data_IF_196313012652
#
_entry.id   IF_196313012652
#
_cell.length_a   1.000
_cell.length_b   1.000
_cell.length_c   1.000
_cell.angle_alpha   90.00
_cell.angle_beta   90.00
_cell.angle_gamma   90.00
#
_symmetry.space_group_name_H-M   'P 1'
#
loop_
_entity.id
_entity.type
_entity.pdbx_description
1 polymer ?
#
# COMPACT_ATOMS: atom_id res chain seq x y z
N UNK A 1 4.87 -1.53 -8.05
CA UNK A 1 4.18 -1.24 -9.81
C UNK A 1 3.23 -2.22 -9.23
N UNK A 2 3.66 -3.77 -9.65
CA UNK A 2 2.76 -4.99 -9.49
C UNK A 2 1.30 -5.06 -8.62
N UNK A 3 1.79 -5.04 -7.18
CA UNK A 3 0.63 -4.42 -5.70
C UNK A 3 -0.13 -3.73 -6.23
N UNK A 4 0.12 -2.56 -6.81
CA UNK A 4 -0.64 -1.14 -6.85
C UNK A 4 -1.72 -1.16 -8.52
N UNK A 5 -1.16 -2.18 -9.02
CA UNK A 5 -1.26 -1.95 -10.40
C UNK A 5 -2.42 -3.32 -11.01
N UNK A 6 -2.36 -4.36 -9.89
CA UNK A 6 -3.25 -5.37 -9.78
C UNK A 6 -4.46 -4.94 -9.85
N UNK A 7 -5.97 -5.65 -10.16
CA UNK A 7 -6.82 -5.26 -9.90
C UNK A 7 -7.21 -5.66 -7.96
N UNK A 8 -7.36 -4.56 -7.55
CA UNK A 8 -7.53 -4.97 -5.97
C UNK A 8 -8.58 -6.03 -5.58
N UNK A 9 -8.32 -6.39 -4.59
CA UNK A 9 -9.81 -7.59 -3.93
C UNK A 9 -10.20 -6.79 -2.85
N UNK A 10 -11.58 -6.97 -2.99
CA UNK A 10 -12.73 -6.53 -1.40
C UNK A 10 -13.26 -7.34 -1.15
N UNK A 11 -13.97 -7.40 0.47
CA UNK A 11 -14.83 -8.47 0.55
C UNK A 11 -15.94 -7.62 0.68
N UNK A 12 -17.38 -8.21 0.43
CA UNK A 12 -18.34 -7.73 0.82
C UNK A 12 -19.34 -8.94 1.33
N UNK A 13 -20.39 -8.55 2.69
CA UNK A 13 -21.02 -10.00 3.03
C UNK A 13 -21.73 -10.85 2.36
N UNK A 14 -22.41 -9.72 1.49
CA UNK A 14 -23.61 -10.06 0.58
C UNK A 14 -22.95 -10.91 -1.03
N UNK A 15 -21.81 -10.29 -1.58
CA UNK A 15 -21.06 -10.38 -2.36
C UNK A 15 -19.95 -11.53 -2.74
N UNK A 16 -19.35 -11.73 -1.37
CA UNK A 16 -17.92 -12.36 -1.74
C UNK A 16 -16.85 -11.54 -1.53
N UNK A 17 -15.67 -12.17 -1.99
CA UNK A 17 -14.78 -11.99 -2.88
C UNK A 17 -14.98 -11.50 -4.28
N UNK A 18 -14.36 -10.00 -4.77
CA UNK A 18 -14.30 -9.84 -6.18
C UNK A 18 -13.35 -8.72 -6.24
N UNK A 19 -12.86 -8.61 -7.45
CA UNK A 19 -12.18 -7.46 -8.06
C UNK A 19 -12.69 -5.90 -8.28
N UNK A 20 -12.13 -5.07 -8.20
CA UNK A 20 -12.07 -3.63 -9.15
C UNK A 20 -11.29 -3.03 -9.68
N UNK A 21 -11.54 -1.93 -10.38
CA UNK A 21 -10.05 -1.68 -10.79
C UNK A 21 -8.51 -1.04 -10.16
N UNK A 22 -8.14 -0.92 -10.68
CA UNK A 22 -6.54 -0.57 -9.87
C UNK A 22 -7.04 1.11 -9.83
N UNK A 23 -6.42 1.46 -8.37
CA UNK A 23 -7.14 2.72 -8.10
C UNK A 23 -8.32 3.08 -7.42
N UNK A 24 -8.78 1.79 -7.00
CA UNK A 24 -10.60 2.98 -6.96
C UNK A 24 -10.85 3.02 -6.02
N UNK A 25 -12.37 3.84 -5.72
CA UNK A 25 -12.69 4.50 -4.66
C UNK A 25 -11.35 5.33 -3.82
N UNK A 26 -10.94 6.33 -4.19
CA UNK A 26 -9.65 7.58 -3.74
C UNK A 26 -11.04 8.07 -2.42
N UNK A 27 -10.36 8.30 -1.49
CA UNK A 27 -10.66 9.13 -0.55
C UNK A 27 -9.05 9.02 0.79
N UNK A 28 -9.89 10.71 0.80
CA UNK A 28 -9.17 11.39 1.61
C UNK A 28 -8.71 11.07 3.25
N UNK A 29 -7.94 10.26 3.67
CA UNK A 29 -8.16 9.81 5.17
C UNK A 29 -6.82 10.86 6.04
N UNK A 30 -7.33 11.40 7.08
CA UNK A 30 -6.53 12.19 8.16
C UNK A 30 -5.39 11.59 8.72
N UNK A 31 -4.56 11.03 8.22
CA UNK A 31 -3.24 10.71 8.90
C UNK A 31 -2.63 11.42 10.31
N UNK A 32 -2.72 10.64 11.57
CA UNK A 32 -2.50 11.43 12.63
C UNK A 32 -0.79 11.80 12.98
N UNK A 33 -0.28 12.16 13.85
CA UNK A 33 1.10 12.66 14.01
C UNK A 33 1.75 13.18 13.28
N UNK A 34 0.97 14.14 13.19
CA UNK A 34 1.80 15.30 11.94
C UNK A 34 1.52 14.82 10.30
N UNK A 35 0.99 13.74 10.21
CA UNK A 35 0.99 13.89 8.74
C UNK A 35 0.05 14.19 7.62
N UNK A 36 -1.15 14.28 8.65
CA UNK A 36 -2.50 14.94 7.78
C UNK A 36 -2.91 14.38 6.81
N UNK A 37 -3.30 15.08 5.61
CA UNK A 37 -4.44 14.19 4.89
C UNK A 37 -3.99 13.59 3.60
N UNK A 38 -3.95 12.30 3.26
CA UNK A 38 -3.89 11.65 2.15
C UNK A 38 -4.56 11.45 1.07
N UNK A 39 -4.62 11.28 0.00
CA UNK A 39 -5.59 10.64 -1.12
C UNK A 39 -5.20 8.68 -0.62
N UNK A 40 -5.93 8.20 -0.41
CA UNK A 40 -5.82 6.65 -0.37
C UNK A 40 -6.58 6.21 -1.20
N UNK A 41 -6.25 5.22 -2.13
CA UNK A 41 -6.71 4.00 -2.90
C UNK A 41 -7.04 2.86 -2.69
N UNK A 42 -7.60 1.66 -3.14
CA UNK A 42 -7.75 0.58 -2.93
C UNK A 42 -6.61 0.01 -3.94
N UNK A 43 -5.79 -1.11 -3.26
CA UNK A 43 -4.65 -1.95 -3.54
C UNK A 43 -4.70 -3.42 -3.10
N UNK A 44 -4.32 -4.33 -3.82
CA UNK A 44 -4.47 -5.78 -3.55
C UNK A 44 -3.32 -5.81 -2.08
N UNK A 45 -4.25 -6.53 -0.99
CA UNK A 45 -3.55 -7.20 -0.38
C UNK A 45 -4.15 -8.19 0.41
N UNK A 46 -2.95 -9.30 1.09
CA UNK A 46 -3.43 -10.46 1.89
C UNK A 46 -4.53 -10.31 2.68
N UNK A 47 -4.44 -9.49 3.26
CA UNK A 47 -5.58 -9.08 4.54
C UNK A 47 -7.22 -9.40 4.63
N UNK A 48 -7.22 -8.83 3.07
CA UNK A 48 -8.33 -8.43 2.60
C UNK A 48 -8.78 -10.00 2.42
N UNK A 49 -8.23 -10.76 1.94
CA UNK A 49 -8.51 -12.51 1.97
C UNK A 49 -8.57 -13.27 3.24
N UNK A 50 -7.76 -12.84 4.41
CA UNK A 50 -7.96 -13.66 5.55
C UNK A 50 -9.28 -12.77 6.52
N UNK A 51 -8.90 -11.57 6.97
CA UNK A 51 -9.83 -11.04 7.98
C UNK A 51 -11.02 -11.43 7.95
N UNK A 52 -12.06 -11.67 6.79
CA UNK A 52 -13.55 -11.64 6.89
C UNK A 52 -13.65 -13.32 6.84
N UNK A 53 -12.67 -13.80 7.39
CA UNK A 53 -12.84 -15.70 7.55
C UNK A 53 -12.71 -15.87 8.99
N UNK A 54 -12.32 -14.41 9.82
CA UNK A 54 -12.08 -14.83 10.98
C UNK A 54 -13.13 -13.70 12.14
N UNK A 55 -13.16 -12.59 11.50
CA UNK A 55 -13.90 -11.81 12.33
C UNK A 55 -15.47 -11.18 11.09
N UNK A 56 -16.27 -11.40 11.70
CA UNK A 56 -17.79 -10.76 11.25
C UNK A 56 -17.61 -8.97 10.63
N UNK A 57 -17.40 -9.07 10.05
CA UNK A 57 -17.53 -7.35 8.79
C UNK A 57 -18.52 -7.52 7.30
N UNK A 58 -18.64 -6.42 7.86
CA UNK A 58 -19.56 -6.37 6.30
C UNK A 58 -19.17 -5.93 4.98
N UNK A 59 -17.56 -5.22 5.62
CA UNK A 59 -17.13 -5.07 4.17
C UNK A 59 -15.31 -5.04 4.66
N UNK A 60 -14.55 -5.35 3.85
CA UNK A 60 -13.23 -5.26 3.96
C UNK A 60 -12.29 -5.11 2.83
N UNK A 61 -11.52 -3.75 3.02
CA UNK A 61 -10.84 -2.88 1.89
C UNK A 61 -9.23 -3.15 2.40
N UNK A 62 -8.20 -2.80 1.70
CA UNK A 62 -6.91 -2.16 2.22
C UNK A 62 -6.08 -0.80 0.94
N UNK A 63 -6.11 -0.23 1.86
CA UNK A 63 -5.74 1.05 1.05
C UNK A 63 -3.98 1.91 1.05
N UNK A 64 -3.64 2.00 -0.05
CA UNK A 64 -2.31 2.68 -0.03
C UNK A 64 -2.53 4.33 -0.21
N UNK A 65 -2.02 5.14 0.97
CA UNK A 65 -1.73 6.84 0.63
C UNK A 65 -0.73 6.68 -0.32
N UNK A 66 -0.90 6.84 -2.22
CA UNK A 66 0.21 6.88 -2.82
C UNK A 66 0.22 8.18 -3.32
N UNK A 67 -0.88 9.19 -2.82
CA UNK A 67 -0.70 10.52 -3.64
C UNK A 67 -0.96 10.97 -5.34
N UNK A 68 -1.76 11.55 -5.09
CA UNK A 68 -1.84 11.87 -6.93
C UNK A 68 -0.51 12.16 -7.62
N UNK A 69 0.61 12.40 -7.39
CA UNK A 69 1.57 12.33 -8.60
C UNK A 69 2.44 11.09 -8.54
N UNK A 70 2.38 9.93 -7.53
CA UNK A 70 2.84 8.54 -7.83
C UNK A 70 1.49 8.03 -8.38
N UNK A 71 0.47 7.85 -8.36
CA UNK A 71 -0.75 7.39 -9.21
C UNK A 71 -0.15 7.75 -10.53
N UNK A 72 0.02 9.14 -10.57
CA UNK A 72 0.23 9.22 -12.36
C UNK A 72 1.45 8.63 -12.80
N UNK A 73 2.65 9.00 -12.05
CA UNK A 73 3.96 7.96 -12.36
C UNK A 73 3.31 6.43 -12.61
N UNK A 74 2.35 5.48 -11.88
CA UNK A 74 2.10 4.66 -11.93
C UNK A 74 1.04 4.32 -13.32
N UNK A 75 0.54 4.99 -13.58
CA UNK A 75 -0.45 4.72 -14.86
C UNK A 75 0.15 5.20 -16.27
N UNK A 76 1.65 6.40 -16.11
CA UNK A 76 2.08 6.24 -17.24
C UNK A 76 2.82 4.73 -17.70
N UNK A 77 3.43 4.44 -16.40
CA UNK A 77 4.23 3.61 -16.62
C UNK A 77 3.00 2.07 -17.06
N UNK A 78 2.12 1.98 -16.96
CA UNK A 78 1.19 1.29 -17.52
C UNK A 78 0.70 1.20 -19.02
N UNK A 79 0.45 3.08 -19.03
CA UNK A 79 -0.03 2.79 -20.58
C UNK A 79 1.09 2.94 -21.25
N UNK A 80 2.50 3.15 -20.98
CA UNK A 80 3.44 2.35 -21.66
C UNK A 80 3.65 1.06 -22.14
N UNK A 81 3.16 0.11 -20.85
CA UNK A 81 3.37 -0.79 -21.46
C UNK A 81 4.67 -1.52 -20.49
N UNK A 82 5.41 -0.71 -19.78
CA UNK A 82 6.63 -0.73 -18.69
C UNK A 82 6.13 -1.07 -17.72
N UNK A 83 4.74 -1.79 -17.24
CA UNK A 83 5.09 -2.68 -15.82
C UNK A 83 5.09 -4.19 -16.53
N UNK A 84 4.74 -3.76 -17.72
CA UNK A 84 5.04 -5.83 -18.58
C UNK A 84 6.08 -6.36 -18.03
N UNK A 85 6.00 -8.05 -18.09
CA UNK A 85 7.00 -8.62 -17.82
C UNK A 85 7.49 -9.46 -19.55
N UNK A 86 6.78 -9.34 -20.08
CA UNK A 86 7.07 -9.54 -21.52
C UNK A 86 8.28 -9.61 -22.38
N UNK A 87 9.04 -10.03 -22.57
CA UNK A 87 9.99 -9.49 -23.17
C UNK A 87 9.83 -8.75 -25.00
N UNK A 88 10.41 -8.23 -25.46
CA UNK A 88 10.03 -6.71 -26.36
C UNK A 88 11.70 -6.53 -27.02
N UNK A 89 11.56 -6.84 -28.28
CA UNK A 89 12.69 -6.90 -28.91
C UNK A 89 13.50 -5.52 -29.39
N UNK A 90 14.83 -5.51 -28.46
CA UNK A 90 15.47 -4.27 -28.91
C UNK A 90 16.61 -4.00 -29.29
N UNK A 91 16.77 -3.86 -30.41
CA UNK A 91 18.14 -3.90 -30.90
C UNK A 91 18.55 -5.59 -31.11
N UNK A 92 17.71 -6.77 -31.36
CA UNK A 92 17.86 -7.79 -31.43
C UNK A 92 17.97 -8.50 -30.18
N UNK A 93 17.84 -7.50 -29.34
CA UNK A 93 17.70 -8.44 -27.53
C UNK A 93 16.43 -8.79 -27.32
N UNK A 94 16.41 -9.63 -26.37
CA UNK A 94 15.09 -9.58 -25.31
C UNK A 94 15.06 -9.06 -24.47
N UNK A 95 14.08 -8.33 -24.24
CA UNK A 95 14.04 -7.20 -22.76
C UNK A 95 12.88 -7.22 -22.18
N UNK A 96 12.79 -7.47 -20.70
CA UNK A 96 11.46 -7.00 -20.15
C UNK A 96 11.38 -5.82 -19.93
N UNK A 97 10.21 -5.08 -20.42
CA UNK A 97 9.75 -3.26 -20.13
C UNK A 97 10.46 -3.30 -18.36
N UNK A 98 9.96 -3.84 -17.79
CA UNK A 98 9.58 -4.00 -16.19
C UNK A 98 11.06 -4.67 -16.04
N UNK A 99 11.99 -4.71 -16.12
CA UNK A 99 13.47 -4.88 -15.65
C UNK A 99 14.00 -4.00 -15.68
N UNK A 100 13.60 -3.45 -17.23
CA UNK A 100 14.45 -2.11 -17.20
C UNK A 100 14.42 -0.78 -16.20
N UNK A 101 12.64 -0.66 -15.95
CA UNK A 101 12.83 0.27 -14.89
C UNK A 101 13.27 -0.18 -13.67
N UNK A 102 12.91 -1.51 -12.99
CA UNK A 102 13.38 -2.06 -11.99
C UNK A 102 15.00 -1.14 -12.14
N UNK A 103 15.68 -1.59 -12.74
CA UNK A 103 17.24 -1.09 -13.41
C UNK A 103 17.43 0.59 -13.33
N UNK A 104 16.80 1.45 -13.96
CA UNK A 104 16.29 2.88 -13.45
C UNK A 104 16.12 3.05 -12.31
N UNK A 105 15.65 2.30 -11.10
CA UNK A 105 15.50 2.92 -9.67
C UNK A 105 16.43 2.36 -9.03
N UNK A 106 16.65 3.83 -7.78
CA UNK A 106 17.79 3.29 -6.87
C UNK A 106 17.34 2.18 -6.45
N UNK A 107 18.13 1.50 -5.81
CA UNK A 107 17.99 0.47 -4.69
C UNK A 107 17.31 0.87 -3.41
N UNK A 108 16.03 0.54 -3.35
CA UNK A 108 15.50 0.74 -1.95
C UNK A 108 16.26 0.53 -0.67
N UNK A 109 17.44 -0.38 -0.55
CA UNK A 109 18.01 -0.61 0.84
C UNK A 109 19.25 0.94 0.83
N UNK A 110 18.95 1.39 0.24
CA UNK A 110 20.20 2.44 -0.09
C UNK A 110 19.34 3.48 0.00
N UNK A 111 17.72 3.80 -0.18
CA UNK A 111 16.88 4.96 0.12
C UNK A 111 16.74 5.82 1.68
N UNK A 112 17.68 4.73 2.28
CA UNK A 112 17.05 5.08 3.81
C UNK A 112 17.26 6.60 4.47
N UNK A 113 18.84 6.65 4.19
CA UNK A 113 19.67 8.67 4.63
C UNK A 113 18.89 9.40 3.40
N UNK A 114 18.08 8.68 2.43
CA UNK A 114 17.59 10.19 1.55
C UNK A 114 16.00 10.38 1.76
N UNK A 115 15.30 9.25 2.65
CA UNK A 115 13.59 9.54 2.92
C UNK A 115 13.96 10.01 4.55
N UNK A 116 12.78 11.55 4.41
CA UNK A 116 12.48 11.78 5.67
C UNK A 116 11.19 11.80 5.56
N UNK A 117 10.44 12.21 7.58
CA UNK A 117 9.10 11.89 7.73
C UNK A 117 8.66 10.73 7.68
N UNK A 118 7.47 10.49 8.07
CA UNK A 118 6.81 9.44 8.83
C UNK A 118 6.10 8.18 7.94
N UNK A 119 5.94 6.87 8.62
CA UNK A 119 5.48 6.16 7.79
C UNK A 119 3.96 5.62 8.99
N UNK A 120 2.63 5.15 8.34
CA UNK A 120 1.73 5.15 9.14
C UNK A 120 0.58 3.66 8.61
N UNK A 121 1.25 2.83 9.18
CA UNK A 121 0.30 1.25 9.37
C UNK A 121 -0.72 1.59 9.92
N UNK A 122 -2.48 1.12 9.92
CA UNK A 122 -3.22 0.88 10.58
C UNK A 122 -4.42 0.65 10.17
N UNK A 123 -5.47 -0.53 11.02
CA UNK A 123 -7.08 -0.49 10.82
C UNK A 123 -7.47 0.69 11.25
N UNK A 124 -8.37 0.73 10.27
CA UNK A 124 -9.60 1.82 10.72
C UNK A 124 -11.19 1.22 10.90
N UNK A 125 -11.61 0.82 11.41
CA UNK A 125 -12.97 -0.11 12.36
C UNK A 125 -13.85 1.54 12.37
N UNK A 126 -15.10 0.61 11.72
CA UNK A 126 -15.97 1.37 12.08
C UNK A 126 -17.59 0.41 11.96
N UNK A 127 -18.59 0.27 12.73
CA UNK A 127 -19.15 -0.39 12.68
C UNK A 127 -20.34 -0.20 14.40
N UNK A 128 -20.67 -1.04 15.35
CA UNK A 128 -21.41 -0.94 16.54
C UNK A 128 -20.68 -1.04 18.01
N UNK A 129 -21.04 -0.08 18.82
CA UNK A 129 -20.08 -0.51 19.64
C UNK A 129 -20.87 -1.49 20.96
N UNK A 130 -19.76 -1.59 21.65
CA UNK A 130 -20.15 -2.51 23.00
C UNK A 130 -21.77 -2.17 23.68
N UNK A 131 -21.87 -0.85 23.66
CA UNK A 131 -23.01 -0.15 24.15
C UNK A 131 -24.35 0.23 22.78
N UNK A 132 -24.39 -0.66 21.88
CA UNK A 132 -25.13 -0.73 20.95
C UNK A 132 -25.16 0.77 20.10
N UNK A 133 -23.86 1.73 20.31
CA UNK A 133 -24.16 3.27 19.40
C UNK A 133 -23.03 3.31 18.42
N UNK A 134 -23.51 3.60 17.55
CA UNK A 134 -22.21 3.83 16.32
C UNK A 134 -20.82 4.24 16.60
N UNK A 135 -20.03 2.95 16.35
CA UNK A 135 -18.58 3.44 16.77
C UNK A 135 -17.70 3.59 15.96
N UNK A 136 -16.38 3.84 15.98
CA UNK A 136 -14.81 4.24 14.76
C UNK A 136 -14.18 4.00 15.65
N UNK A 137 -12.99 3.83 15.32
CA UNK A 137 -11.70 3.85 15.78
C UNK A 137 -10.71 3.32 14.75
N UNK A 138 -9.36 3.93 14.69
CA UNK A 138 -8.55 3.87 14.43
C UNK A 138 -7.04 3.28 14.83
N UNK A 139 -7.17 1.85 14.73
CA UNK A 139 -5.74 1.24 15.83
C UNK A 139 -4.50 1.15 14.72
N UNK A 140 -3.44 2.34 15.19
CA UNK A 140 -2.07 2.43 13.87
C UNK A 140 -1.05 2.64 14.76
N UNK A 141 0.22 2.17 14.19
CA UNK A 141 1.39 2.73 14.26
C UNK A 141 2.37 3.62 13.34
N UNK A 142 2.87 4.16 13.93
CA UNK A 142 3.51 5.65 13.00
C UNK A 142 5.08 5.42 13.91
N UNK A 143 5.53 5.79 12.12
CA UNK A 143 7.14 5.12 12.84
C UNK A 143 7.68 6.50 11.76
N UNK A 144 8.76 7.23 12.59
CA UNK A 144 9.41 8.10 11.75
C UNK A 144 11.00 7.71 11.29
N UNK A 145 11.13 8.03 10.19
CA UNK A 145 12.42 7.16 9.63
C UNK A 145 14.04 8.14 9.92
N UNK A 146 13.92 8.72 10.34
CA UNK A 146 15.06 9.93 10.95
C UNK A 146 15.43 8.82 12.44
N UNK A 147 14.33 8.49 13.35
CA UNK A 147 14.76 7.71 14.01
C UNK A 147 15.02 6.52 14.42
N UNK A 148 14.51 5.68 12.89
CA UNK A 148 14.81 3.78 12.70
C UNK A 148 16.41 4.15 12.16
N UNK A 149 16.35 5.38 11.14
CA UNK A 149 17.70 5.43 10.73
C UNK A 149 18.91 5.38 11.77
N UNK A 150 18.44 6.08 12.82
CA UNK A 150 19.44 6.61 13.62
C UNK A 150 19.63 5.19 14.40
N UNK A 151 18.48 4.64 15.10
CA UNK A 151 18.82 3.28 15.81
C UNK A 151 19.44 2.12 15.63
N UNK A 152 18.29 1.66 14.22
CA UNK A 152 18.51 0.36 13.45
C UNK A 152 19.30 0.29 11.83
N UNK A 153 19.38 1.61 11.62
CA UNK A 153 19.99 1.83 10.16
C UNK A 153 18.91 1.45 9.67
N UNK A 154 17.78 0.91 9.43
CA UNK A 154 17.10 0.76 8.69
C UNK A 154 15.66 1.89 8.42
N UNK A 155 15.38 1.76 7.46
CA UNK A 155 14.12 2.89 6.96
C UNK A 155 13.10 1.81 7.48
N UNK A 156 11.94 3.26 7.14
CA UNK A 156 10.84 3.31 8.42
C UNK A 156 9.94 1.86 7.77
N UNK A 157 9.84 1.87 6.97
CA UNK A 157 8.76 0.71 5.71
C UNK A 157 9.59 -0.44 6.17
N UNK A 158 10.67 -0.71 6.49
CA UNK A 158 11.68 -2.04 6.25
C UNK A 158 11.41 -2.52 7.60
N UNK A 159 11.27 -1.29 8.49
CA UNK A 159 11.66 -1.69 9.86
C UNK A 159 9.91 -1.75 10.75
N UNK A 160 8.92 -1.61 10.10
CA UNK A 160 7.25 -1.66 10.52
C UNK A 160 7.57 -3.02 9.90
N UNK A 161 7.37 -3.85 9.03
CA UNK A 161 7.65 -5.45 8.51
C UNK A 161 8.43 -5.62 9.51
N UNK A 162 9.46 -5.56 9.69
CA UNK A 162 10.68 -6.41 10.45
C UNK A 162 10.40 -6.89 11.80
N UNK A 163 9.96 -5.92 12.45
CA UNK A 163 9.87 -5.88 13.91
C UNK A 163 8.61 -6.69 14.25
N UNK A 164 7.43 -7.11 13.57
CA UNK A 164 6.29 -8.00 13.75
C UNK A 164 6.75 -9.27 13.87
N UNK A 165 7.82 -10.01 13.42
CA UNK A 165 7.75 -11.70 13.34
C UNK A 165 8.56 -11.67 14.53
N UNK A 166 9.47 -10.41 14.94
CA UNK A 166 9.92 -10.66 16.59
C UNK A 166 9.71 -10.73 17.39
N UNK A 167 8.08 -10.21 17.57
CA UNK A 167 7.53 -10.18 19.06
C UNK A 167 6.39 -11.52 19.20
#
# INVERSE_FOLDING_TARGET
IEECLNPPVIWERDRGWFTTAPFSEPEVFEFPDGIGPVECVNVEHEEVLLIPRWVHCERATFKYGLGDEFIEVLRTLHKLGLDGTDPVTVRGQQVSPRDVVAACLPDPATLGDKMTGKTCAGTWITGTGKDGHPHQTYLYHVVDNEETMAEYGSQAVVWQTAINPVV
#
